data_IF_935196485068
#
_entry.id   IF_935196485068
#
_cell.length_a   1.000
_cell.length_b   1.000
_cell.length_c   1.000
_cell.angle_alpha   90.00
_cell.angle_beta   90.00
_cell.angle_gamma   90.00
#
_symmetry.space_group_name_H-M   'P 1'
#
loop_
_entity.id
_entity.type
_entity.pdbx_description
1 polymer ?
#
# COMPACT_ATOMS: atom_id res chain seq x y z
N UNK A 1 -5.02 18.55 -32.24
CA UNK A 1 -3.63 17.79 -31.15
C UNK A 1 -4.17 16.83 -30.42
N UNK A 2 -4.57 15.85 -30.96
CA UNK A 2 -5.11 14.62 -29.41
C UNK A 2 -3.81 14.40 -28.78
N UNK A 3 -4.25 15.08 -27.31
CA UNK A 3 -3.75 14.09 -26.08
C UNK A 3 -4.34 13.05 -25.55
N UNK A 4 -4.95 12.67 -26.16
CA UNK A 4 -5.28 11.01 -25.85
C UNK A 4 -4.44 10.48 -24.42
N UNK A 5 -4.71 10.88 -23.40
CA UNK A 5 -3.73 10.16 -22.43
C UNK A 5 -4.37 8.43 -22.45
N UNK A 6 -3.72 7.93 -23.09
CA UNK A 6 -3.58 6.31 -23.57
C UNK A 6 -3.81 5.85 -21.72
N UNK A 7 -4.90 4.88 -21.16
CA UNK A 7 -5.29 4.74 -20.47
C UNK A 7 -3.96 3.46 -19.88
N UNK A 8 -3.97 2.61 -20.78
CA UNK A 8 -3.13 1.87 -21.05
C UNK A 8 -1.73 2.04 -20.74
N UNK A 9 -1.23 2.61 -19.90
CA UNK A 9 0.09 3.07 -20.12
C UNK A 9 0.45 3.30 -18.53
N UNK A 10 -1.22 3.86 -17.84
CA UNK A 10 -1.55 4.08 -16.35
C UNK A 10 -0.71 2.46 -15.52
N UNK A 11 -1.59 1.37 -15.74
CA UNK A 11 -1.34 0.89 -15.18
C UNK A 11 0.23 -0.33 -14.89
N UNK A 12 0.73 0.03 -16.21
CA UNK A 12 2.17 -0.56 -16.90
C UNK A 12 3.12 0.10 -15.75
N UNK A 13 3.11 1.54 -15.82
CA UNK A 13 3.61 2.55 -15.53
C UNK A 13 3.53 2.42 -13.45
N UNK A 14 2.54 2.02 -13.17
CA UNK A 14 2.54 1.46 -11.55
C UNK A 14 3.02 0.35 -11.41
N UNK A 15 3.16 -0.47 -12.11
CA UNK A 15 3.31 -1.92 -11.75
C UNK A 15 4.87 -1.79 -12.16
N UNK A 16 5.53 -0.99 -13.11
CA UNK A 16 7.41 -0.59 -12.93
C UNK A 16 7.33 -0.45 -11.48
N UNK A 17 6.93 0.72 -11.23
CA UNK A 17 7.39 1.69 -9.97
C UNK A 17 6.88 0.69 -8.49
N UNK A 18 5.83 -0.13 -8.76
CA UNK A 18 5.92 -1.33 -8.02
C UNK A 18 7.02 -2.46 -7.99
N UNK A 19 7.14 -2.97 -8.60
CA UNK A 19 8.51 -4.25 -8.95
C UNK A 19 9.55 -3.15 -8.80
N UNK A 20 9.82 -1.78 -8.87
CA UNK A 20 11.23 -1.20 -8.79
C UNK A 20 11.46 -1.24 -7.43
N UNK A 21 10.26 -0.75 -6.51
CA UNK A 21 10.66 -0.55 -5.29
C UNK A 21 10.51 -1.89 -4.43
N UNK A 22 10.09 -2.78 -4.45
CA UNK A 22 10.22 -3.94 -4.12
C UNK A 22 11.40 -4.85 -4.68
N UNK A 23 11.95 -4.74 -5.68
CA UNK A 23 12.74 -5.60 -5.83
C UNK A 23 12.42 -6.56 -6.67
N UNK A 24 11.29 -6.63 -6.69
CA UNK A 24 10.34 -8.75 -7.17
C UNK A 24 10.64 -8.47 -8.24
N UNK A 25 11.34 -9.50 -9.27
CA UNK A 25 11.58 -10.27 -10.69
C UNK A 25 10.09 -10.61 -10.96
N UNK A 26 9.79 -11.43 -10.60
CA UNK A 26 8.45 -12.37 -10.51
C UNK A 26 7.18 -12.06 -9.85
N UNK A 27 6.32 -12.07 -10.52
CA UNK A 27 4.98 -12.18 -10.14
C UNK A 27 4.72 -12.77 -8.51
N UNK A 28 5.19 -13.97 -8.37
CA UNK A 28 5.06 -15.18 -6.82
C UNK A 28 6.26 -14.60 -6.23
N UNK A 29 7.30 -13.38 -6.33
CA UNK A 29 8.28 -12.81 -5.59
C UNK A 29 7.33 -11.80 -4.98
N UNK A 30 6.82 -11.14 -5.93
CA UNK A 30 5.78 -9.87 -5.55
C UNK A 30 4.74 -10.69 -4.54
N UNK A 31 4.04 -10.99 -4.69
CA UNK A 31 2.71 -11.97 -4.41
C UNK A 31 3.37 -12.11 -2.83
N UNK A 32 4.19 -13.19 -2.46
CA UNK A 32 5.07 -13.25 -1.15
C UNK A 32 5.35 -12.12 -0.14
N UNK A 33 5.85 -11.04 -0.95
CA UNK A 33 6.20 -9.67 -0.32
C UNK A 33 4.71 -9.04 0.21
N UNK A 34 3.63 -8.91 -0.69
CA UNK A 34 2.83 -8.67 -0.70
C UNK A 34 1.62 -9.53 0.06
N UNK A 35 2.09 -10.16 0.60
CA UNK A 35 1.30 -11.63 1.64
C UNK A 35 -0.26 -11.96 0.82
N UNK A 36 0.01 -12.30 -0.41
CA UNK A 36 -1.46 -12.59 -1.34
C UNK A 36 -1.67 -14.15 -2.15
N UNK A 37 -1.92 -14.34 -2.57
CA UNK A 37 -1.59 -15.66 -3.74
C UNK A 37 -1.62 -15.05 -5.59
N UNK A 38 -1.05 -15.51 -5.59
CA UNK A 38 -0.30 -15.22 -7.03
C UNK A 38 -1.35 -15.08 -8.21
N UNK A 39 -2.33 -15.88 -7.73
CA UNK A 39 -3.23 -15.22 -8.69
C UNK A 39 -4.40 -14.56 -8.59
N UNK A 40 -3.98 -13.37 -7.53
CA UNK A 40 -4.29 -12.05 -7.23
C UNK A 40 -4.30 -11.09 -8.20
N UNK A 41 -2.02 -11.38 -8.41
CA UNK A 41 -1.27 -10.57 -8.88
C UNK A 41 -1.68 -10.98 -10.94
N UNK A 42 -2.33 -12.00 -11.16
CA UNK A 42 -3.03 -12.67 -11.92
C UNK A 42 -4.21 -12.08 -12.47
N UNK A 43 -4.94 -11.51 -11.79
CA UNK A 43 -6.19 -10.76 -11.63
C UNK A 43 -6.31 -9.50 -11.98
N UNK A 44 -5.36 -8.98 -11.22
CA UNK A 44 -5.29 -7.66 -11.22
C UNK A 44 -4.22 -7.19 -12.40
N UNK A 45 -3.30 -8.05 -13.07
CA UNK A 45 -3.21 -7.56 -14.40
C UNK A 45 -3.63 -7.27 -15.23
N UNK A 46 -4.87 -8.42 -15.32
CA UNK A 46 -6.23 -8.57 -16.30
C UNK A 46 -7.04 -7.86 -16.30
N UNK A 47 -7.30 -7.09 -14.96
CA UNK A 47 -7.89 -5.68 -14.86
C UNK A 47 -7.28 -4.33 -14.97
N UNK A 48 -6.11 -4.65 -14.97
CA UNK A 48 -5.51 -3.30 -15.37
C UNK A 48 -5.69 -2.53 -14.44
N UNK A 49 -5.35 -2.90 -13.00
CA UNK A 49 -5.36 -2.05 -11.73
C UNK A 49 -4.48 -2.45 -10.57
N UNK A 50 -3.99 -1.37 -10.06
CA UNK A 50 -2.92 -1.82 -8.76
C UNK A 50 -4.24 -1.63 -7.65
N UNK A 51 -4.63 -2.59 -7.05
CA UNK A 51 -5.27 -2.76 -5.52
C UNK A 51 -5.07 -1.67 -4.92
N UNK A 52 -6.02 -0.74 -4.11
CA UNK A 52 -5.62 -0.25 -2.42
C UNK A 52 -4.93 -0.84 -1.40
N UNK A 53 -5.35 -2.35 -1.37
CA UNK A 53 -4.79 -3.22 -0.59
C UNK A 53 -3.48 -3.54 -0.39
N UNK A 54 -2.96 -3.69 -1.43
CA UNK A 54 -1.35 -3.81 -2.32
C UNK A 54 -0.48 -1.88 -1.85
N UNK A 55 -0.99 -1.07 -2.13
CA UNK A 55 -0.70 0.23 -1.68
C UNK A 55 -0.21 0.80 -0.36
N UNK A 56 -1.18 0.54 0.35
CA UNK A 56 -1.11 0.20 1.85
C UNK A 56 -0.58 -0.81 2.36
N UNK A 57 0.36 -1.70 1.93
CA UNK A 57 0.99 -2.79 2.56
C UNK A 57 2.43 -2.20 2.20
N UNK A 58 2.38 -1.57 0.73
CA UNK A 58 3.49 -1.19 0.51
C UNK A 58 4.36 -0.22 1.53
N UNK A 59 2.99 1.05 1.82
CA UNK A 59 3.20 2.19 2.60
C UNK A 59 3.54 1.68 3.84
N UNK A 60 2.92 0.35 4.34
CA UNK A 60 3.47 0.08 5.64
C UNK A 60 4.29 -0.60 5.95
N UNK A 61 4.95 -0.92 4.91
CA UNK A 61 6.52 -2.21 5.08
C UNK A 61 7.31 -1.54 4.68
N UNK A 62 6.98 -0.54 3.84
CA UNK A 62 7.98 -0.27 2.94
C UNK A 62 8.28 1.39 3.17
N UNK A 63 7.11 2.19 3.73
CA UNK A 63 7.20 3.64 3.80
C UNK A 63 7.35 4.21 2.42
N UNK A 64 6.63 3.65 1.30
CA UNK A 64 6.42 4.29 -0.12
C UNK A 64 5.21 4.91 0.05
N UNK A 65 5.19 6.06 -0.78
CA UNK A 65 4.39 6.96 -1.20
C UNK A 65 3.58 6.21 -2.11
N UNK A 66 2.33 6.34 -1.81
CA UNK A 66 1.10 5.76 -3.03
C UNK A 66 0.68 6.61 -4.04
N UNK A 67 1.00 7.97 -3.73
CA UNK A 67 0.68 8.92 -4.74
C UNK A 67 1.89 8.71 -6.02
N UNK A 68 2.62 8.40 -5.39
CA UNK A 68 4.61 8.36 -6.39
C UNK A 68 4.20 6.70 -7.28
N UNK A 69 3.02 6.04 -6.63
CA UNK A 69 2.71 4.67 -7.17
C UNK A 69 1.89 4.88 -7.95
N UNK A 70 0.96 5.93 -8.13
CA UNK A 70 -0.10 5.94 -9.16
C UNK A 70 0.38 7.06 -9.98
N UNK A 71 0.84 8.27 -9.41
CA UNK A 71 0.56 9.04 -10.66
C UNK A 71 2.55 9.41 -11.24
N UNK A 72 3.33 9.47 -10.12
CA UNK A 72 4.87 9.28 -10.09
C UNK A 72 5.24 10.00 -10.35
N UNK A 73 4.48 11.45 -9.14
CA UNK A 73 5.00 12.37 -8.62
C UNK A 73 5.17 12.62 -7.36
N UNK A 74 5.78 13.59 -6.88
CA UNK A 74 6.26 13.29 -5.76
C UNK A 74 7.19 12.93 -4.81
N UNK A 75 7.74 12.31 -3.37
CA UNK A 75 8.90 12.32 -3.40
C UNK A 75 8.47 10.35 -3.11
N UNK A 76 8.98 9.49 -3.60
CA UNK A 76 9.22 8.17 -3.41
C UNK A 76 8.72 7.15 -2.25
N UNK A 77 9.58 7.63 -1.26
CA UNK A 77 9.14 7.75 0.06
C UNK A 77 8.66 8.59 0.74
N UNK A 78 8.02 8.59 1.83
CA UNK A 78 7.16 9.40 2.88
C UNK A 78 8.66 9.31 3.76
N UNK A 79 8.86 10.74 4.19
CA UNK A 79 10.43 11.17 5.26
C UNK A 79 9.34 10.73 6.60
N UNK A 80 10.02 9.72 7.22
CA UNK A 80 9.82 9.69 9.03
C UNK A 80 10.45 10.79 8.86
N UNK A 81 10.00 11.88 9.00
CA UNK A 81 10.30 13.16 9.63
C UNK A 81 10.97 12.67 11.24
N UNK A 82 12.23 13.04 11.49
CA UNK A 82 12.73 11.97 12.44
C UNK A 82 12.63 13.19 13.77
N UNK A 83 11.79 14.03 13.53
CA UNK A 83 11.44 14.61 14.96
C UNK A 83 10.14 15.81 15.16
N UNK A 84 9.41 15.12 14.09
CA UNK A 84 7.75 15.30 13.57
C UNK A 84 6.88 15.00 14.62
N UNK A 85 6.21 15.50 15.37
CA UNK A 85 5.62 14.86 16.49
C UNK A 85 4.12 14.53 15.63
N UNK A 86 3.53 13.76 16.30
CA UNK A 86 1.70 12.93 15.70
C UNK A 86 1.53 13.66 14.49
N UNK A 87 1.49 15.47 14.60
CA UNK A 87 0.60 16.08 13.69
C UNK A 87 1.52 15.77 11.94
N UNK A 88 2.46 15.49 11.90
CA UNK A 88 3.21 15.17 10.53
C UNK A 88 2.39 14.29 9.85
N UNK A 89 2.34 13.36 10.55
CA UNK A 89 1.58 11.84 10.57
C UNK A 89 0.29 12.08 10.04
N UNK A 90 0.06 13.23 11.07
CA UNK A 90 -1.35 13.64 10.12
C UNK A 90 -1.56 13.88 9.12
N UNK A 91 -0.56 14.97 8.52
CA UNK A 91 -0.71 15.53 6.97
C UNK A 91 -0.71 14.47 6.36
N UNK A 92 0.32 13.42 6.18
CA UNK A 92 -0.12 12.21 4.97
C UNK A 92 -1.12 11.52 5.20
N UNK A 93 -1.66 11.17 6.22
CA UNK A 93 -3.17 10.62 6.55
C UNK A 93 -4.11 11.21 6.14
N UNK A 94 -4.39 12.23 6.57
CA UNK A 94 -5.77 13.66 5.61
C UNK A 94 -5.50 13.46 4.24
N UNK A 95 -4.28 12.94 3.39
CA UNK A 95 -4.39 12.91 1.24
C UNK A 95 -4.32 11.75 1.46
N UNK A 96 -4.81 10.61 2.16
CA UNK A 96 -5.53 8.93 1.86
C UNK A 96 -6.91 9.42 1.72
N UNK A 97 -7.35 8.48 0.92
CA UNK A 97 -8.85 8.00 0.75
C UNK A 97 -9.15 7.93 1.81
N UNK A 98 -9.61 8.59 2.85
CA UNK A 98 -9.76 8.32 4.36
C UNK A 98 -10.25 7.10 5.02
N UNK A 99 -11.68 6.74 4.15
CA UNK A 99 -12.34 6.14 4.33
C UNK A 99 -11.63 4.71 4.30
N UNK A 100 -11.06 4.44 3.77
CA UNK A 100 -10.14 2.76 3.30
C UNK A 100 -9.23 2.21 4.26
N UNK A 101 -8.63 3.61 4.55
CA UNK A 101 -7.52 3.95 5.75
C UNK A 101 -7.62 3.35 7.41
N UNK A 102 -9.11 4.32 7.53
CA UNK A 102 -9.21 4.40 8.55
C UNK A 102 -10.26 3.15 8.90
N UNK A 103 -10.94 2.24 8.06
CA UNK A 103 -11.74 0.94 8.19
C UNK A 103 -10.55 -0.10 8.42
N UNK A 104 -9.40 -0.12 7.07
CA UNK A 104 -7.95 -0.95 7.78
C UNK A 104 -7.75 -0.93 8.97
N UNK A 105 -7.65 0.86 9.62
CA UNK A 105 -6.88 0.88 10.79
C UNK A 105 -7.50 0.46 12.44
N UNK A 106 -8.83 0.45 11.95
CA UNK A 106 -9.83 0.36 12.97
C UNK A 106 -10.05 -1.51 13.08
N UNK A 107 -9.64 -2.16 11.81
CA UNK A 107 -9.72 -3.57 12.25
C UNK A 107 -8.94 -4.07 12.32
N UNK A 108 -7.12 -3.87 12.12
CA UNK A 108 -6.20 -4.06 13.21
C UNK A 108 -6.31 -3.70 14.56
N UNK A 109 -6.75 -2.46 14.98
CA UNK A 109 -7.08 -2.05 16.41
C UNK A 109 -7.67 -3.44 16.82
N UNK A 110 -8.98 -3.45 16.52
CA UNK A 110 -9.58 -4.21 17.09
C UNK A 110 -9.12 -5.67 16.82
N UNK A 111 -8.46 -6.09 16.12
CA UNK A 111 -7.57 -7.62 16.05
C UNK A 111 -6.80 -7.76 17.14
N UNK A 112 -6.09 -6.44 17.10
CA UNK A 112 -5.05 -6.87 18.25
C UNK A 112 -4.96 -6.69 19.75
N UNK A 113 -6.42 -6.15 19.82
CA UNK A 113 -7.06 -6.12 21.19
C UNK A 113 -7.70 -7.25 21.32
N UNK A 114 -8.22 -8.15 20.71
CA UNK A 114 -8.60 -9.30 20.55
C UNK A 114 -7.94 -10.18 21.18
N UNK A 115 -6.42 -10.67 20.25
CA UNK A 115 -5.60 -10.84 20.62
C UNK A 115 -4.49 -10.82 22.01
N UNK A 116 -4.51 -9.62 22.54
CA UNK A 116 -4.38 -9.55 23.89
C UNK A 116 -4.74 -9.66 24.42
N UNK A 117 -6.46 -9.79 24.46
CA UNK A 117 -7.20 -10.18 25.43
C UNK A 117 -7.37 -11.74 25.26
N UNK A 118 -7.00 -12.62 24.43
CA UNK A 118 -7.20 -14.12 24.18
C UNK A 118 -5.43 -13.87 25.13
N UNK A 119 -4.37 -13.56 25.09
CA UNK A 119 -3.23 -13.99 25.92
C UNK A 119 -3.25 -13.56 27.55
N UNK A 120 -3.82 -12.49 27.48
CA UNK A 120 -4.71 -12.04 29.44
C UNK A 120 -5.43 -13.32 29.51
N UNK A 121 -6.07 -14.04 29.02
CA UNK A 121 -6.92 -15.25 29.19
C UNK A 121 -6.30 -16.04 29.92
N UNK A 122 -5.58 -16.72 28.16
CA UNK A 122 -4.81 -17.77 28.46
C UNK A 122 -3.17 -17.80 29.47
N UNK A 123 -2.96 -17.16 30.18
CA UNK A 123 -1.65 -16.54 31.15
C UNK A 123 -2.28 -16.83 32.17
N UNK A 124 -3.65 -17.06 32.90
CA UNK A 124 -4.15 -17.50 34.15
C UNK A 124 -4.23 -18.78 34.57
#
# INVERSE_FOLDING_TARGET
MTTMSDPSNSFERQMRRVYAITGARTQVELAALLDIKQSTIANSKKRRNVPDRWLIRLLCRLNVNPDWILTGKGTRYLAVASDAGVGDALGVLRNFPTRALVEELLRRIDTLERDRKILESLGR
#
